data_IF_597075348818
#
_entry.id   IF_597075348818
#
_cell.length_a   1.000
_cell.length_b   1.000
_cell.length_c   1.000
_cell.angle_alpha   90.00
_cell.angle_beta   90.00
_cell.angle_gamma   90.00
#
_symmetry.space_group_name_H-M   'P 1'
#
loop_
_entity.id
_entity.type
_entity.pdbx_description
1 polymer ?
#
# COMPACT_ATOMS: atom_id res chain seq x y z
N UNK A 1 -51.12 -7.78 10.44
CA UNK A 1 -50.21 -8.57 9.11
C UNK A 1 -49.29 -7.12 8.75
N UNK A 2 -49.53 -6.09 8.54
CA UNK A 2 -48.70 -5.09 8.04
C UNK A 2 -47.80 -4.30 9.25
N UNK A 3 -48.28 -4.79 10.16
CA UNK A 3 -46.88 -3.76 11.81
C UNK A 3 -45.80 -4.91 11.96
N UNK A 4 -46.09 -6.21 11.70
CA UNK A 4 -44.77 -7.12 12.02
C UNK A 4 -43.85 -6.88 10.96
N UNK A 5 -44.23 -6.45 9.41
CA UNK A 5 -43.49 -6.26 8.62
C UNK A 5 -42.43 -5.24 8.68
N UNK A 6 -42.93 -3.68 9.27
CA UNK A 6 -42.27 -2.58 9.51
C UNK A 6 -41.78 -3.02 10.78
N UNK A 7 -41.91 -3.74 11.86
CA UNK A 7 -40.92 -3.55 13.50
C UNK A 7 -39.53 -4.82 12.65
N UNK A 8 -39.57 -6.03 11.87
CA UNK A 8 -38.76 -6.53 10.95
C UNK A 8 -37.81 -5.26 10.33
N UNK A 9 -38.16 -4.91 9.22
CA UNK A 9 -37.35 -3.70 8.50
C UNK A 9 -36.89 -2.57 9.49
N UNK A 10 -37.27 -2.23 10.65
CA UNK A 10 -37.12 -1.22 11.35
C UNK A 10 -35.71 -1.86 12.23
N UNK A 11 -35.74 -3.26 12.72
CA UNK A 11 -35.04 -4.15 13.82
C UNK A 11 -33.44 -4.50 12.39
N UNK A 12 -33.73 -4.85 10.99
CA UNK A 12 -32.57 -4.96 10.03
C UNK A 12 -32.23 -3.81 9.71
N UNK A 13 -32.63 -2.71 9.27
CA UNK A 13 -32.05 -1.23 9.86
C UNK A 13 -31.39 -0.85 10.56
N UNK A 14 -31.64 -0.87 12.34
CA UNK A 14 -30.59 -0.98 12.96
C UNK A 14 -29.61 -1.91 13.29
N UNK A 15 -29.52 -3.04 12.65
CA UNK A 15 -28.44 -4.15 12.90
C UNK A 15 -27.73 -3.66 11.74
N UNK A 16 -28.34 -3.15 10.57
CA UNK A 16 -27.32 -3.02 9.42
C UNK A 16 -26.38 -1.61 9.97
N UNK A 17 -27.29 -0.60 10.41
CA UNK A 17 -26.43 0.62 10.88
C UNK A 17 -25.03 0.47 12.40
N UNK A 18 -25.54 -0.71 12.87
CA UNK A 18 -25.07 -1.38 13.82
C UNK A 18 -23.78 -2.24 13.63
N UNK A 19 -24.40 -3.01 12.75
CA UNK A 19 -22.53 -3.58 11.91
C UNK A 19 -22.02 -2.82 11.11
N UNK A 20 -22.31 -1.67 10.48
CA UNK A 20 -21.73 -0.72 10.10
C UNK A 20 -21.24 0.32 10.69
N UNK A 21 -19.93 -0.25 11.28
CA UNK A 21 -18.84 0.91 12.33
C UNK A 21 -18.95 1.93 11.49
N UNK A 22 -19.15 3.14 11.96
CA UNK A 22 -18.47 4.27 10.89
C UNK A 22 -17.01 4.24 10.50
N UNK A 23 -16.45 3.56 10.95
CA UNK A 23 -14.89 2.95 10.03
C UNK A 23 -14.67 2.22 8.49
N UNK A 24 -16.39 1.94 8.20
CA UNK A 24 -16.21 1.40 6.96
C UNK A 24 -16.23 1.96 6.19
N UNK A 25 -16.47 3.60 5.63
CA UNK A 25 -16.70 4.61 4.81
C UNK A 25 -15.53 5.52 4.63
N UNK A 26 -14.57 5.54 4.63
CA UNK A 26 -13.26 6.12 3.98
C UNK A 26 -12.15 4.70 3.21
N UNK A 27 -11.92 5.12 1.77
CA UNK A 27 -11.37 3.99 0.96
C UNK A 27 -9.94 4.35 1.11
N UNK A 28 -9.44 4.61 2.25
CA UNK A 28 -8.17 4.88 2.98
C UNK A 28 -8.17 4.40 4.13
N UNK A 29 -8.00 3.07 4.38
CA UNK A 29 -7.75 2.57 5.78
C UNK A 29 -6.25 2.26 5.42
N UNK A 30 -5.49 3.27 5.43
CA UNK A 30 -3.98 3.64 5.40
C UNK A 30 -3.25 2.47 7.02
N UNK A 31 -3.20 1.43 7.10
CA UNK A 31 -2.82 0.71 7.98
C UNK A 31 -1.85 1.41 8.84
N UNK A 32 -1.88 1.98 10.40
CA UNK A 32 -1.48 2.85 11.31
C UNK A 32 -0.02 2.66 11.13
N UNK A 33 0.45 1.90 11.12
CA UNK A 33 1.84 1.11 10.75
C UNK A 33 2.46 1.55 9.29
N UNK A 34 1.65 1.30 8.43
CA UNK A 34 2.14 1.80 6.78
C UNK A 34 2.34 3.12 7.24
N UNK A 35 3.28 3.56 6.58
CA UNK A 35 3.85 5.16 6.52
C UNK A 35 3.21 5.90 5.22
N UNK A 36 3.43 5.44 4.05
CA UNK A 36 2.92 6.07 2.82
C UNK A 36 1.83 5.41 2.33
N UNK A 37 0.89 4.18 2.45
CA UNK A 37 0.08 3.73 2.56
C UNK A 37 -0.34 3.11 1.43
N UNK A 38 0.93 2.73 0.74
CA UNK A 38 1.06 1.80 -0.29
C UNK A 38 0.58 0.06 -0.02
N UNK A 39 -0.06 -0.69 1.08
CA UNK A 39 -0.04 -1.83 1.27
C UNK A 39 1.18 -2.56 1.67
N UNK A 40 2.09 -2.27 1.83
CA UNK A 40 3.75 -2.46 2.42
C UNK A 40 3.62 -2.19 3.44
N UNK A 41 4.37 -2.67 4.32
CA UNK A 41 4.63 -2.38 5.84
C UNK A 41 6.75 -2.86 6.17
N UNK A 42 6.14 -4.20 6.49
CA UNK A 42 7.26 -4.63 6.61
C UNK A 42 8.78 -5.25 5.80
N UNK A 43 7.89 -5.33 4.91
CA UNK A 43 8.81 -5.70 3.33
C UNK A 43 8.71 -4.66 1.98
N UNK A 44 7.84 -3.48 3.18
CA UNK A 44 8.12 -2.01 2.18
C UNK A 44 9.58 -1.75 1.67
N UNK A 45 10.14 -1.39 0.23
CA UNK A 45 11.47 -0.93 -0.48
C UNK A 45 11.47 0.07 -0.30
N UNK A 46 10.20 1.01 -0.13
CA UNK A 46 10.36 2.63 0.25
C UNK A 46 9.90 3.09 1.09
N UNK A 47 9.89 3.14 2.42
CA UNK A 47 8.97 3.62 3.28
C UNK A 47 8.16 4.73 3.55
N UNK A 48 8.43 5.51 2.54
CA UNK A 48 8.02 7.27 2.30
C UNK A 48 7.69 7.65 1.44
N UNK A 49 7.37 6.68 0.24
CA UNK A 49 7.12 7.02 -0.86
C UNK A 49 6.21 5.71 -1.50
N UNK A 50 5.13 5.81 -1.84
CA UNK A 50 4.07 4.83 -2.46
C UNK A 50 4.00 4.17 -3.37
N UNK A 51 4.93 2.51 -3.52
CA UNK A 51 5.23 1.95 -4.65
C UNK A 51 4.44 0.88 -4.54
N UNK A 52 3.02 0.53 -4.71
CA UNK A 52 2.48 -0.64 -4.56
C UNK A 52 2.47 -1.58 -5.27
N UNK A 53 3.57 -1.35 -6.31
CA UNK A 53 4.49 -2.27 -7.45
C UNK A 53 5.37 -3.20 -6.76
N UNK A 54 6.24 -2.35 -5.70
CA UNK A 54 7.10 -2.57 -5.38
C UNK A 54 8.55 -2.94 -6.21
N UNK A 55 8.61 -2.77 -7.21
CA UNK A 55 9.34 -2.44 -7.92
C UNK A 55 10.86 -1.88 -7.62
N UNK A 56 12.28 -3.13 -8.06
CA UNK A 56 13.08 -3.27 -7.70
C UNK A 56 14.01 -3.94 -8.64
N UNK A 57 14.62 -3.05 -9.79
CA UNK A 57 15.19 -2.92 -10.89
C UNK A 57 16.37 -3.95 -10.94
N UNK A 58 17.69 -3.94 -9.83
CA UNK A 58 18.57 -4.20 -9.66
C UNK A 58 19.16 -4.82 -8.19
N UNK A 59 18.16 -5.43 -7.79
CA UNK A 59 17.37 -6.16 -6.80
C UNK A 59 18.12 -6.09 -5.28
N UNK A 60 18.92 -4.85 -5.33
CA UNK A 60 19.35 -4.40 -3.93
C UNK A 60 18.36 -4.36 -2.75
N UNK A 61 16.99 -4.27 -2.67
CA UNK A 61 15.90 -4.32 -1.69
C UNK A 61 15.61 -2.97 -1.49
N UNK A 62 15.90 -1.66 -2.48
CA UNK A 62 15.27 -0.08 -2.38
C UNK A 62 14.56 -0.29 -3.93
N UNK A 63 13.55 0.19 -3.33
CA UNK A 63 12.51 0.49 -4.58
C UNK A 63 12.75 1.50 -5.77
N UNK A 64 12.96 0.95 -6.95
CA UNK A 64 12.91 2.39 -8.23
C UNK A 64 12.67 3.48 -8.03
N UNK A 65 11.59 4.12 -6.98
CA UNK A 65 10.80 5.15 -6.75
C UNK A 65 11.61 6.18 -5.53
N UNK A 66 12.24 5.24 -5.06
CA UNK A 66 12.86 5.86 -3.66
C UNK A 66 14.51 5.55 -3.78
N UNK A 67 15.33 5.03 -5.08
CA UNK A 67 16.52 4.76 -5.43
C UNK A 67 16.96 5.30 -5.93
N UNK A 68 17.87 6.50 -5.20
CA UNK A 68 18.74 7.55 -5.85
C UNK A 68 19.74 6.85 -7.00
N UNK A 69 19.97 5.64 -6.52
CA UNK A 69 21.07 4.53 -7.83
C UNK A 69 20.32 3.76 -8.16
N UNK A 70 19.54 3.96 -9.17
CA UNK A 70 18.86 2.45 -9.85
C UNK A 70 19.58 1.65 -10.81
N UNK A 71 21.28 1.87 -10.78
CA UNK A 71 22.30 1.21 -11.73
C UNK A 71 22.89 0.23 -11.20
N UNK A 72 22.77 0.52 -9.39
CA UNK A 72 24.12 -0.45 -8.11
C UNK A 72 23.71 -1.92 -8.17
N UNK A 73 23.98 -2.40 -9.03
CA UNK A 73 23.99 -3.54 -9.65
C UNK A 73 25.27 -4.06 -8.52
N UNK A 74 25.27 -5.21 -7.74
CA UNK A 74 25.94 -5.39 -6.80
C UNK A 74 26.99 -6.28 -7.65
N UNK A 75 27.83 -5.80 -8.45
CA UNK A 75 28.71 -6.12 -8.68
C UNK A 75 30.10 -5.67 -8.25
N UNK A 76 30.93 -5.85 -7.17
CA UNK A 76 32.26 -5.91 -6.63
C UNK A 76 33.65 -5.59 -7.40
N UNK A 77 33.31 -3.97 -8.18
CA UNK A 77 34.35 -3.25 -8.06
C UNK A 77 33.79 -1.67 -8.00
N UNK A 78 34.62 -1.38 -6.77
CA UNK A 78 34.73 0.20 -7.01
C UNK A 78 35.22 0.57 -8.10
N UNK A 79 34.57 1.42 -8.86
CA UNK A 79 35.17 2.51 -9.59
C UNK A 79 34.26 2.84 -11.15
N UNK A 80 33.57 4.38 -10.37
CA UNK A 80 33.25 5.30 -11.45
C UNK A 80 31.57 4.91 -12.38
N UNK A 81 30.92 6.31 -11.92
CA UNK A 81 30.73 7.30 -12.54
C UNK A 81 29.57 6.60 -14.03
N UNK A 82 28.18 7.22 -13.53
CA UNK A 82 27.76 8.47 -14.97
C UNK A 82 28.06 7.99 -16.38
N UNK A 83 27.18 7.03 -17.13
CA UNK A 83 27.27 6.78 -18.13
C UNK A 83 28.29 5.42 -19.09
N UNK A 84 28.15 4.92 -19.66
CA UNK A 84 28.20 4.61 -21.18
C UNK A 84 27.49 3.48 -21.41
N UNK A 85 26.71 3.42 -22.47
CA UNK A 85 26.42 2.35 -22.90
C UNK A 85 26.69 1.77 -24.02
N UNK A 86 27.05 0.03 -24.60
CA UNK A 86 27.12 0.13 -25.28
C UNK A 86 26.52 -1.57 -25.52
N UNK A 87 25.63 -1.23 -26.71
CA UNK A 87 25.61 -3.29 -27.53
C UNK A 87 24.42 -4.32 -26.54
#
# INVERSE_FOLDING_TARGET
MRFLSIFSIILVSIIIISSQSPLAFAGVQCSLSDSDCDNWYTTDNCPTVSNPGQEDFDGDGIGDVCDDDSTNQTIISSDFSGGIVVG
#
